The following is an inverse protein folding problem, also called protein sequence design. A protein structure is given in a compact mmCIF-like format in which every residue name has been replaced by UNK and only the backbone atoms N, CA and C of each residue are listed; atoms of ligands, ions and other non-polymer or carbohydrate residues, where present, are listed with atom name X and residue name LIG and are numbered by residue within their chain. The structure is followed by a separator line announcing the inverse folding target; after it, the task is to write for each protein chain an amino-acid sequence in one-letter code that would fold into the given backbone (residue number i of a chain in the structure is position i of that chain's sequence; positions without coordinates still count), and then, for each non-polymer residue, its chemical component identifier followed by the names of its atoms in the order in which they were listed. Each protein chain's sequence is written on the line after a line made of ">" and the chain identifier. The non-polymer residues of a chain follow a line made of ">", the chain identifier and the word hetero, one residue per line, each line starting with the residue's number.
data_IF_004652066380
#
_entry.id   IF_004652066380
#
_cell.length_a   1.000
_cell.length_b   1.000
_cell.length_c   1.000
_cell.angle_alpha   90.00
_cell.angle_beta   90.00
_cell.angle_gamma   90.00
#
_symmetry.space_group_name_H-M   'P 1'
#
loop_
_entity.id
_entity.type
_entity.pdbx_description
1 polymer ?
#
# COMPACT_ATOMS: atom_id res chain seq x y z
N UNK A 1 2.00 1.32 -23.49
CA UNK A 1 2.41 2.63 -23.24
C UNK A 1 2.30 2.15 -21.36
N UNK A 2 3.16 2.86 -21.06
CA UNK A 2 3.75 2.04 -19.57
C UNK A 2 2.92 2.64 -18.66
N UNK A 3 2.43 1.98 -17.74
CA UNK A 3 1.13 2.45 -16.59
C UNK A 3 1.82 2.92 -15.49
N UNK A 4 1.59 4.13 -14.77
CA UNK A 4 2.13 4.45 -13.58
C UNK A 4 1.42 4.16 -12.87
N UNK A 5 1.90 2.89 -11.75
CA UNK A 5 1.31 2.72 -10.29
C UNK A 5 1.87 3.49 -9.20
N UNK A 6 0.65 4.42 -8.79
CA UNK A 6 0.57 5.58 -8.32
C UNK A 6 0.56 4.58 -6.62
N UNK A 7 1.76 5.96 -5.55
CA UNK A 7 2.55 5.25 -4.63
C UNK A 7 1.06 5.14 -3.25
N UNK A 8 0.06 5.55 -4.02
CA UNK A 8 -1.11 5.59 -3.06
C UNK A 8 -1.59 4.07 -2.75
N UNK A 9 -1.14 3.48 -3.91
CA UNK A 9 -1.50 1.69 -4.08
C UNK A 9 -1.15 1.10 -3.44
N UNK A 10 0.61 1.36 -2.90
CA UNK A 10 1.51 0.58 -2.28
C UNK A 10 1.02 1.37 -0.72
N UNK A 11 0.84 1.88 -0.17
CA UNK A 11 0.28 2.69 0.88
C UNK A 11 -0.99 1.94 1.29
N UNK A 12 -2.11 2.09 0.42
CA UNK A 12 -3.52 1.38 0.91
C UNK A 12 -2.73 -0.45 0.99
N UNK A 13 -1.93 -1.07 -0.34
CA UNK A 13 -2.21 -2.37 0.39
C UNK A 13 -1.17 -2.84 1.38
N UNK A 14 -0.38 -1.97 1.85
CA UNK A 14 0.30 -2.38 3.05
C UNK A 14 -0.51 -2.06 3.86
N UNK A 15 -1.44 -1.22 4.07
CA UNK A 15 -2.47 -1.34 5.68
C UNK A 15 -3.14 -1.83 5.98
N UNK A 16 -3.79 -2.66 4.51
CA UNK A 16 -4.84 -3.72 4.10
C UNK A 16 -4.10 -4.52 4.51
N UNK A 17 -3.09 -4.63 4.32
CA UNK A 17 -2.17 -5.84 4.58
C UNK A 17 -1.48 -6.40 5.74
N UNK A 18 -1.13 -5.54 6.20
CA UNK A 18 -0.57 -5.34 7.62
C UNK A 18 -1.21 -5.12 9.15
N UNK A 19 -2.59 -4.22 8.87
CA UNK A 19 -2.80 -3.95 9.81
C UNK A 19 -2.27 -3.40 10.90
N UNK A 20 -1.69 -2.05 10.50
CA UNK A 20 -0.83 -1.48 11.16
C UNK A 20 -1.52 0.14 10.56
N UNK A 21 -0.98 1.41 11.84
CA UNK A 21 -1.41 2.27 11.86
C UNK A 21 -1.01 3.52 10.77
N UNK A 22 0.45 2.94 11.21
CA UNK A 22 1.94 4.24 10.74
C UNK A 22 2.99 3.05 10.00
N UNK A 23 3.17 3.94 8.92
CA UNK A 23 4.42 3.61 8.68
C UNK A 23 5.79 3.94 7.49
N UNK A 24 7.01 4.17 7.91
CA UNK A 24 7.80 4.96 7.38
C UNK A 24 8.27 5.25 6.15
N UNK A 25 8.09 6.25 4.92
CA UNK A 25 8.41 6.26 3.68
C UNK A 25 9.10 5.00 3.20
N UNK A 26 10.83 4.79 3.47
CA UNK A 26 11.71 4.27 3.71
C UNK A 26 11.45 2.73 3.67
N UNK A 27 10.48 2.27 4.54
CA UNK A 27 10.02 0.87 4.56
C UNK A 27 9.32 0.91 3.22
N UNK A 28 8.09 1.53 2.77
CA UNK A 28 7.19 1.60 1.55
C UNK A 28 8.37 1.87 0.33
N UNK A 29 8.94 2.39 0.14
CA UNK A 29 10.40 2.56 -0.71
C UNK A 29 10.58 1.23 -1.13
N UNK A 30 11.59 0.48 -0.27
CA UNK A 30 12.10 -0.76 -0.34
C UNK A 30 10.97 -1.98 -0.99
N UNK A 31 9.80 -1.81 -0.50
CA UNK A 31 8.90 -2.39 -1.42
C UNK A 31 8.66 -2.91 -2.31
N UNK A 32 8.55 -1.18 -2.82
CA UNK A 32 8.68 -0.62 -4.49
C UNK A 32 9.49 -1.42 -5.34
N UNK A 33 10.78 -1.22 -4.94
CA UNK A 33 12.09 -2.00 -5.30
C UNK A 33 11.90 -3.27 -5.00
N UNK A 34 11.13 -4.06 -4.69
CA UNK A 34 11.15 -5.33 -4.77
C UNK A 34 10.27 -6.00 -5.88
N UNK A 35 9.13 -5.05 -5.39
CA UNK A 35 8.36 -5.49 -6.83
C UNK A 35 8.28 -4.99 -8.38
N UNK A 36 9.50 -3.84 -8.24
CA UNK A 36 10.14 -3.21 -9.68
C UNK A 36 10.14 -4.30 -10.67
N UNK A 37 11.20 -4.96 -10.18
CA UNK A 37 11.00 -6.03 -11.53
C UNK A 37 9.84 -6.39 -11.91
N UNK A 38 8.79 -6.90 -10.97
CA UNK A 38 7.52 -7.50 -11.88
C UNK A 38 6.91 -6.17 -12.32
N UNK A 39 6.65 -5.48 -11.74
CA UNK A 39 6.13 -3.80 -12.65
C UNK A 39 6.66 -3.69 -14.06
N UNK A 40 7.70 -3.77 -14.34
CA UNK A 40 8.53 -3.29 -15.49
C UNK A 40 8.24 -4.37 -16.40
N UNK A 41 8.04 -5.91 -15.69
CA UNK A 41 7.30 -7.17 -16.64
C UNK A 41 6.62 -6.61 -17.52
N UNK A 42 5.80 -5.91 -16.87
CA UNK A 42 4.30 -5.65 -16.84
C UNK A 42 3.80 -4.27 -17.61
N UNK A 43 5.22 -3.84 -18.56
CA UNK A 43 4.87 -2.54 -18.87
C UNK A 43 4.68 -1.06 -17.82
N UNK A 44 4.69 -1.47 -16.43
CA UNK A 44 4.65 -0.59 -15.30
C UNK A 44 5.71 0.15 -14.65
N UNK A 45 5.31 1.26 -14.33
CA UNK A 45 6.46 1.65 -13.54
C UNK A 45 5.85 2.15 -12.28
N UNK A 46 6.44 1.80 -10.81
CA UNK A 46 6.28 2.54 -9.40
C UNK A 46 6.89 3.89 -9.23
N UNK A 47 5.90 4.93 -9.50
CA UNK A 47 6.16 6.14 -9.04
C UNK A 47 6.45 6.20 -7.57
N UNK A 48 7.29 6.54 -6.99
CA UNK A 48 8.50 6.20 -5.55
C UNK A 48 8.80 8.03 -5.74
N UNK A 49 8.71 9.02 -6.67
CA UNK A 49 9.17 10.62 -6.69
C UNK A 49 9.15 10.91 -5.38
N UNK A 50 9.36 11.78 -4.71
CA UNK A 50 9.06 12.81 -3.62
C UNK A 50 7.89 13.70 -4.03
N UNK A 51 8.05 14.01 -5.12
CA UNK A 51 6.42 14.99 -5.57
C UNK A 51 5.24 14.25 -5.35
N UNK A 52 5.44 12.82 -6.04
CA UNK A 52 4.28 11.65 -6.41
C UNK A 52 3.62 11.47 -4.69
N UNK A 53 5.13 11.12 -3.66
CA UNK A 53 4.91 11.10 -2.58
C UNK A 53 4.05 11.62 -1.31
N UNK A 54 4.50 13.14 -1.74
CA UNK A 54 3.35 14.29 -0.95
C UNK A 54 2.34 14.26 -1.78
N UNK A 55 1.90 14.03 -3.06
CA UNK A 55 0.70 13.64 -3.59
C UNK A 55 -0.20 13.06 -2.94
N UNK A 56 0.07 11.99 -2.25
CA UNK A 56 -0.53 11.05 -1.65
C UNK A 56 -1.53 12.05 -0.47
N UNK A 57 -0.62 12.43 0.28
CA UNK A 57 -2.12 13.81 1.17
C UNK A 57 -2.20 14.91 0.96
N UNK A 58 -2.16 15.31 -0.51
CA UNK A 58 -3.04 16.38 -1.05
C UNK A 58 -4.19 15.70 -1.99
N UNK A 59 -4.21 14.69 -2.41
CA UNK A 59 -4.99 13.63 -2.65
C UNK A 59 -5.87 12.84 -1.99
N UNK A 60 -5.86 12.56 -1.15
CA UNK A 60 -5.81 11.07 0.10
C UNK A 60 -5.59 11.65 1.35
N UNK A 61 -5.63 12.91 1.81
CA UNK A 61 -5.82 13.66 2.93
C UNK A 61 -6.74 12.91 3.61
N UNK A 62 -7.82 12.84 3.59
CA UNK A 62 -8.83 12.16 4.27
C UNK A 62 -8.34 10.77 4.21
N UNK A 63 -8.01 9.83 3.76
CA UNK A 63 -7.38 8.35 4.50
C UNK A 63 -6.37 7.70 4.88
N UNK A 64 -4.82 9.18 4.12
CA UNK A 64 -4.12 9.21 4.93
C UNK A 64 -3.23 10.36 5.16
N UNK A 65 -2.34 10.57 6.19
CA UNK A 65 -1.55 11.76 6.33
C UNK A 65 -0.20 11.69 6.64
N UNK A 66 0.39 12.50 5.89
CA UNK A 66 1.67 12.23 5.62
C UNK A 66 2.68 13.32 7.62
N UNK A 67 3.54 13.03 7.47
CA UNK A 67 4.29 13.46 8.59
C UNK A 67 5.38 13.11 8.73
N UNK A 68 7.03 13.78 8.86
CA UNK A 68 8.19 13.34 8.86
C UNK A 68 8.20 12.46 8.61
N UNK A 69 8.10 11.66 6.94
CA UNK A 69 8.27 10.44 6.14
C UNK A 69 7.99 9.40 6.58
N UNK A 70 6.82 9.63 7.46
CA UNK A 70 5.87 8.67 8.28
C UNK A 70 4.60 8.95 7.68
N UNK A 71 3.59 7.73 7.00
CA UNK A 71 2.43 7.53 6.29
C UNK A 71 1.70 7.06 8.03
N UNK A 72 0.49 7.81 7.80
CA UNK A 72 -0.18 7.13 8.89
C UNK A 72 -1.76 7.07 7.90
N UNK A 73 -2.56 5.86 8.85
CA UNK A 73 -3.79 6.08 8.11
C UNK A 73 -4.68 6.39 8.81
N UNK A 74 -6.40 7.19 8.69
CA UNK A 74 -7.35 7.68 9.09
C UNK A 74 -8.21 6.78 9.46
N UNK A 75 -9.09 7.02 10.50
CA UNK A 75 -10.22 6.45 10.95
C UNK A 75 -11.09 6.18 9.90
N UNK A 76 -11.27 7.05 8.82
CA UNK A 76 -11.85 6.93 7.13
C UNK A 76 -11.43 6.03 6.58
N UNK A 77 -10.19 5.11 6.56
CA UNK A 77 -9.01 4.26 5.56
C UNK A 77 -10.04 2.47 5.82
N UNK A 78 -10.35 2.23 7.13
CA UNK A 78 -11.00 1.27 7.79
C UNK A 78 -12.44 1.43 7.10
N UNK A 79 -13.09 2.43 6.95
CA UNK A 79 -14.38 1.91 6.41
C UNK A 79 -14.48 2.38 5.11
N UNK A 80 -13.19 2.79 4.17
CA UNK A 80 -13.15 2.76 2.70
C UNK A 80 -12.66 1.34 2.59
N UNK A 81 -12.11 0.73 3.29
CA UNK A 81 -11.56 -0.80 2.42
C UNK A 81 -12.87 -1.48 3.03
N UNK A 82 -13.26 -1.60 4.15
CA UNK A 82 -14.87 -2.13 4.33
C UNK A 82 -15.70 -2.14 3.25
N UNK A 83 -15.59 -0.91 2.45
CA UNK A 83 -16.64 -0.91 1.32
C UNK A 83 -15.95 -1.01 -0.05
N UNK A 84 -14.98 -2.12 0.18
CA UNK A 84 -14.19 -2.76 -1.07
C UNK A 84 -13.93 -1.81 -2.17
N UNK A 85 -13.06 -0.68 -1.88
CA UNK A 85 -12.62 0.26 -2.33
C UNK A 85 -11.16 0.23 -2.61
N UNK A 86 -10.28 -0.74 -2.20
CA UNK A 86 -9.16 -1.40 -2.41
C UNK A 86 -9.04 -1.83 -4.00
N UNK A 87 -9.76 -2.18 -4.41
CA UNK A 87 -9.79 -3.16 -5.64
C UNK A 87 -10.38 -1.91 -6.61
N UNK A 88 -11.51 -0.83 -6.47
CA UNK A 88 -11.70 -0.24 -7.51
C UNK A 88 -11.19 0.98 -7.80
N UNK A 89 -10.38 1.59 -6.84
CA UNK A 89 -9.48 2.86 -6.02
C UNK A 89 -8.21 2.78 -6.71
N UNK A 90 -7.31 2.00 -5.92
CA UNK A 90 -6.31 1.47 -5.91
C UNK A 90 -5.84 0.92 -6.89
N UNK A 91 -6.32 0.02 -6.91
CA UNK A 91 -5.83 -1.57 -7.57
C UNK A 91 -6.41 -1.09 -8.96
N UNK A 92 -7.20 -0.45 -9.74
CA UNK A 92 -8.21 -0.68 -10.96
C UNK A 92 -7.70 -1.15 -11.89
N UNK A 93 -6.21 -0.26 -12.34
CA UNK A 93 -5.65 -0.38 -14.01
C UNK A 93 -4.41 -1.16 -13.32
N UNK A 94 -4.09 -1.75 -11.78
CA UNK A 94 -2.57 -2.44 -11.56
C UNK A 94 -2.59 -3.76 -12.13
N UNK A 95 -1.99 -4.24 -13.04
CA UNK A 95 -1.74 -5.63 -12.92
C UNK A 95 -1.81 -7.12 -11.99
N UNK A 96 -2.46 -7.96 -11.71
CA UNK A 96 -2.76 -8.94 -10.64
C UNK A 96 -1.35 -9.30 -10.04
N UNK A 97 -0.56 -9.58 -10.98
CA UNK A 97 0.85 -10.28 -10.95
C UNK A 97 1.89 -8.89 -10.15
N UNK A 98 1.14 -7.53 -10.36
CA UNK A 98 2.31 -6.81 -9.44
C UNK A 98 1.67 -6.05 -8.02
N UNK A 99 0.45 -6.23 -8.08
CA UNK A 99 -0.42 -6.72 -6.50
C UNK A 99 0.28 -7.99 -6.05
N UNK A 100 0.11 -8.85 -6.93
CA UNK A 100 0.33 -10.06 -5.42
C UNK A 100 2.31 -9.41 -4.87
N UNK A 101 3.22 -9.14 -6.08
CA UNK A 101 4.19 -9.49 -5.90
C UNK A 101 4.36 -8.13 -4.94
N UNK A 102 3.59 -6.90 -4.73
CA UNK A 102 3.32 -6.12 -3.80
C UNK A 102 3.55 -6.35 -2.41
N UNK A 103 1.74 -7.59 -2.12
CA UNK A 103 1.35 -8.16 -1.30
C UNK A 103 2.84 -8.90 -0.38
N UNK A 104 3.55 -9.56 -1.25
CA UNK A 104 4.23 -11.16 -1.16
C UNK A 104 5.52 -10.01 -0.50
N UNK A 105 6.06 -8.78 -0.96
CA UNK A 105 7.32 -8.02 -0.55
C UNK A 105 6.94 -7.02 0.75
N UNK A 106 5.09 -6.82 0.75
CA UNK A 106 5.02 -6.51 2.25
C UNK A 106 4.63 -7.63 3.02
N UNK A 107 4.53 -9.33 3.07
CA UNK A 107 4.55 -9.91 3.78
C UNK A 107 5.50 -10.82 4.33
N UNK A 108 6.69 -10.47 3.63
CA UNK A 108 7.97 -10.54 3.91
C UNK A 108 8.82 -9.93 4.90
N UNK A 109 8.29 -8.88 5.33
CA UNK A 109 9.10 -7.91 6.48
C UNK A 109 8.45 -8.40 8.11
N UNK A 110 9.64 -8.77 8.72
CA UNK A 110 9.51 -8.64 10.44
C UNK A 110 8.67 -7.91 10.69
N UNK A 111 7.74 -8.41 11.37
CA UNK A 111 6.45 -7.46 12.03
C UNK A 111 5.15 -8.11 11.38
N UNK A 112 4.89 -8.65 10.78
CA UNK A 112 3.60 -9.32 10.32
C UNK A 112 2.89 -10.47 11.10
N UNK A 113 3.40 -10.59 11.92
CA UNK A 113 2.36 -11.64 12.87
C UNK A 113 1.02 -11.56 12.79
N UNK A 114 0.52 -11.69 11.91
CA UNK A 114 -0.91 -12.44 12.22
C UNK A 114 -1.66 -12.34 13.75
N UNK A 115 -2.12 -11.76 14.34
CA UNK A 115 -3.06 -11.95 15.83
C UNK A 115 -3.96 -12.71 14.86
N UNK A 116 -3.85 -13.72 15.06
CA UNK A 116 -5.09 -14.96 14.93
C UNK A 116 -5.36 -14.40 16.63
N UNK A 117 -6.62 -13.72 16.68
CA UNK A 117 -7.54 -14.23 17.33
C UNK A 117 -8.18 -15.67 17.96
N UNK A 118 -7.43 -16.57 18.31
CA UNK A 118 -7.87 -17.75 18.43
C UNK A 118 -9.26 -16.91 19.18
N UNK A 119 -10.11 -16.96 19.05
CA UNK A 119 -11.38 -16.98 20.10
C UNK A 119 -12.08 -18.36 20.66
N UNK A 120 -11.30 -18.53 21.87
CA UNK A 120 -11.93 -19.87 21.76
C UNK A 120 -12.99 -19.72 22.76
N UNK A 121 -13.67 -20.23 22.11
CA UNK A 121 -15.25 -20.20 22.86
C UNK A 121 -15.39 -21.54 23.55
N UNK A 122 -15.58 -21.18 25.20
CA UNK A 122 -15.84 -21.45 26.07
C UNK A 122 -16.70 -23.31 26.33
#
# INVERSE_FOLDING_TARGET
>A
MCQMIRPACVVANFFASTGRETVQLRELRRVCESAEKTAVKHDCILDWSRHAVMAISDKYGNLFTLHDETVSKTSLFDAYMAAGYLDGEFNFNVPPEVISSLREALSKRPGLRKKRRLVAVS
#
